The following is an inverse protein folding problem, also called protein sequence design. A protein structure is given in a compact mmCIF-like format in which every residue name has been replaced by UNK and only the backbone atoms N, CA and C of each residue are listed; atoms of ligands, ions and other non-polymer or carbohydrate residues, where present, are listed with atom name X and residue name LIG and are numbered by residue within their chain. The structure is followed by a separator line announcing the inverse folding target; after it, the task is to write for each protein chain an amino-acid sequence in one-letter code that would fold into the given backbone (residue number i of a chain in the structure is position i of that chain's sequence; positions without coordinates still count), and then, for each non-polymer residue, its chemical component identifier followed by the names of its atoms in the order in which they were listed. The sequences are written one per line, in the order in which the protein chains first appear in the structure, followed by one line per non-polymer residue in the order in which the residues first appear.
data_IF_167253604550
#
_entry.id   IF_167253604550
#
_cell.length_a   1.000
_cell.length_b   1.000
_cell.length_c   1.000
_cell.angle_alpha   90.00
_cell.angle_beta   90.00
_cell.angle_gamma   90.00
#
_symmetry.space_group_name_H-M   'P 1'
#
loop_
_entity.id
_entity.type
_entity.pdbx_description
1 polymer ?
#
# COMPACT_ATOMS: atom_id res chain seq x y z
N UNK A 1 10.22 -29.39 3.33
CA UNK A 1 9.84 -28.00 3.51
C UNK A 1 9.35 -27.08 2.06
N UNK A 2 8.56 -26.82 1.98
CA UNK A 2 8.19 -26.28 0.59
C UNK A 2 8.11 -24.59 1.05
N UNK A 3 9.04 -24.31 0.14
CA UNK A 3 9.33 -22.65 0.18
C UNK A 3 8.02 -21.86 -0.08
N UNK A 4 7.33 -21.35 1.02
CA UNK A 4 5.99 -20.08 0.87
C UNK A 4 6.70 -19.28 -0.55
N UNK A 5 6.73 -19.33 -1.47
CA UNK A 5 6.53 -18.61 -2.33
C UNK A 5 5.11 -17.86 -2.84
N UNK A 6 5.38 -16.79 -3.19
CA UNK A 6 3.62 -15.65 -3.68
C UNK A 6 3.49 -16.60 -5.07
N UNK A 7 2.76 -17.70 -5.10
CA UNK A 7 2.25 -18.74 -6.11
C UNK A 7 1.42 -18.22 -7.38
N UNK A 8 1.92 -16.65 -7.64
CA UNK A 8 0.47 -15.71 -8.01
C UNK A 8 0.98 -14.71 -8.47
N UNK A 9 1.93 -14.38 -8.81
CA UNK A 9 3.22 -13.15 -9.41
C UNK A 9 2.39 -12.63 -10.16
N UNK A 10 1.70 -12.91 -11.24
CA UNK A 10 1.32 -12.73 -12.41
C UNK A 10 0.19 -12.16 -12.20
N UNK A 11 -0.60 -13.19 -11.46
CA UNK A 11 -2.17 -12.64 -10.89
C UNK A 11 -1.63 -11.18 -9.98
N UNK A 12 -0.94 -11.23 -8.66
CA UNK A 12 -0.64 -10.28 -8.03
C UNK A 12 -0.32 -8.21 -8.99
N UNK A 13 0.40 -9.22 -10.03
CA UNK A 13 0.52 -7.71 -11.42
C UNK A 13 -1.17 -7.75 -11.89
N UNK A 14 -1.59 -8.32 -12.31
CA UNK A 14 -2.50 -8.10 -13.05
C UNK A 14 -4.02 -7.08 -12.35
N UNK A 15 -4.19 -7.64 -10.87
CA UNK A 15 -5.13 -7.99 -10.04
C UNK A 15 -5.17 -6.38 -9.27
N UNK A 16 -3.44 -6.08 -8.83
CA UNK A 16 -3.45 -5.71 -7.90
C UNK A 16 -2.78 -4.15 -8.57
N UNK A 17 -1.48 -4.44 -8.61
CA UNK A 17 -0.57 -3.46 -9.36
C UNK A 17 -0.92 -2.98 -10.40
N UNK A 18 -1.34 -3.66 -11.58
CA UNK A 18 -1.42 -3.14 -12.67
C UNK A 18 -3.01 -1.94 -12.53
N UNK A 19 -3.74 -2.24 -12.06
CA UNK A 19 -4.77 -1.21 -12.00
C UNK A 19 -4.09 0.24 -11.09
N UNK A 20 -3.32 -0.33 -9.91
CA UNK A 20 -2.72 0.97 -9.59
C UNK A 20 -1.72 1.69 -9.91
N UNK A 21 -1.20 0.64 -11.15
CA UNK A 21 -0.59 1.87 -12.26
C UNK A 21 -0.95 2.22 -13.35
N UNK A 22 -2.14 1.98 -13.55
CA UNK A 22 -2.94 2.90 -14.40
C UNK A 22 -3.48 3.67 -13.84
N UNK A 23 -4.07 3.77 -12.18
CA UNK A 23 -4.83 5.00 -11.78
C UNK A 23 -3.50 6.23 -11.84
N UNK A 24 -2.00 5.99 -11.52
CA UNK A 24 -0.95 6.56 -11.21
C UNK A 24 -0.49 7.10 -12.49
N UNK A 25 -1.02 6.25 -13.87
CA UNK A 25 -0.62 6.82 -15.20
C UNK A 25 -1.24 8.00 -15.45
N UNK A 26 -2.87 7.54 -14.88
CA UNK A 26 -4.07 8.85 -15.37
C UNK A 26 -3.47 9.71 -14.67
N UNK A 27 -3.12 9.96 -13.54
CA UNK A 27 -3.44 11.39 -12.96
C UNK A 27 -1.46 11.76 -12.83
N UNK A 28 -0.81 11.21 -12.53
CA UNK A 28 0.67 12.02 -13.28
C UNK A 28 1.61 11.76 -14.26
N UNK A 29 0.80 10.98 -15.45
CA UNK A 29 1.15 11.27 -16.49
C UNK A 29 1.51 10.01 -17.20
N UNK A 30 2.57 9.44 -15.91
CA UNK A 30 3.82 8.39 -16.46
C UNK A 30 3.77 7.34 -15.27
N UNK A 31 3.67 5.76 -15.27
CA UNK A 31 4.24 4.99 -14.55
C UNK A 31 5.13 3.54 -14.47
N UNK A 32 5.87 3.17 -14.22
CA UNK A 32 6.24 2.13 -14.66
C UNK A 32 6.31 1.09 -13.51
N UNK A 33 5.79 -0.16 -13.46
CA UNK A 33 6.16 -0.89 -11.98
C UNK A 33 6.95 -2.31 -12.18
N UNK A 34 8.03 -2.26 -11.19
CA UNK A 34 9.39 -3.09 -10.95
C UNK A 34 8.95 -4.38 -10.16
N UNK A 35 9.41 -5.33 -10.20
CA UNK A 35 8.65 -6.16 -9.31
C UNK A 35 9.86 -7.18 -8.89
N UNK A 36 10.70 -7.51 -7.51
CA UNK A 36 11.96 -7.70 -7.43
C UNK A 36 11.80 -8.92 -6.71
N UNK A 37 11.78 -9.85 -6.71
CA UNK A 37 12.04 -11.28 -5.95
C UNK A 37 13.27 -12.23 -5.90
N UNK A 38 13.20 -12.15 -3.63
CA UNK A 38 13.88 -12.77 -3.14
C UNK A 38 13.72 -13.21 -1.64
N UNK A 39 14.33 -13.11 -0.70
CA UNK A 39 13.48 -13.71 0.29
C UNK A 39 12.75 -12.40 0.69
N UNK A 40 11.82 -11.88 -0.02
CA UNK A 40 10.55 -10.79 0.31
C UNK A 40 10.74 -10.89 -1.05
N UNK A 41 8.97 -10.22 -1.32
CA UNK A 41 8.54 -9.72 -2.88
C UNK A 41 8.69 -7.85 -2.49
N UNK A 42 9.53 -7.34 -3.25
CA UNK A 42 9.70 -5.81 -3.19
C UNK A 42 8.81 -5.42 -4.94
N UNK A 43 8.08 -4.80 -4.61
CA UNK A 43 7.30 -3.62 -5.60
C UNK A 43 7.60 -2.34 -6.01
N UNK A 44 7.89 -1.54 -6.62
CA UNK A 44 8.28 -0.32 -6.93
C UNK A 44 7.18 0.33 -7.95
N UNK A 45 6.22 1.54 -7.73
CA UNK A 45 5.59 1.90 -9.03
C UNK A 45 7.00 3.19 -9.14
N UNK A 46 7.51 3.30 -10.31
CA UNK A 46 8.20 4.35 -10.45
C UNK A 46 7.13 5.45 -10.96
N UNK A 47 7.68 6.29 -11.16
CA UNK A 47 6.71 7.58 -11.77
C UNK A 47 8.15 8.68 -12.34
N UNK A 48 7.35 10.03 -12.82
CA UNK A 48 8.52 11.09 -13.09
C UNK A 48 8.60 11.66 -11.97
N UNK A 49 8.14 11.97 -10.83
CA UNK A 49 7.76 12.61 -9.78
C UNK A 49 8.29 12.01 -8.26
N UNK A 50 8.64 11.04 -8.35
CA UNK A 50 8.49 9.83 -7.33
C UNK A 50 8.44 8.64 -7.14
N UNK A 51 8.49 7.79 -6.00
CA UNK A 51 7.80 6.22 -5.97
C UNK A 51 7.10 5.75 -5.13
N UNK A 52 6.02 4.66 -5.46
CA UNK A 52 5.94 3.67 -4.10
C UNK A 52 6.71 2.51 -4.13
N UNK A 53 7.47 2.62 -2.90
CA UNK A 53 8.20 1.56 -2.84
C UNK A 53 7.09 -0.20 -1.81
N UNK A 54 7.16 -1.14 -1.56
CA UNK A 54 6.91 -1.65 -0.89
C UNK A 54 7.25 -3.36 -0.96
N UNK A 55 7.65 -3.58 0.75
CA UNK A 55 7.99 -5.04 0.56
C UNK A 55 7.19 -5.51 1.52
N UNK A 56 7.00 -6.65 1.17
CA UNK A 56 5.92 -8.05 1.75
C UNK A 56 6.78 -8.91 1.49
N UNK A 57 6.21 -10.19 2.55
CA UNK A 57 6.52 -11.77 2.53
C UNK A 57 5.03 -12.15 3.48
N UNK A 58 4.93 -13.19 3.32
CA UNK A 58 3.53 -14.01 3.18
C UNK A 58 3.07 -13.59 5.04
N UNK A 59 4.28 -12.74 5.72
CA UNK A 59 3.78 -12.77 7.05
C UNK A 59 3.69 -11.34 7.49
N UNK A 60 4.12 -10.29 6.09
CA UNK A 60 4.62 -8.94 6.79
C UNK A 60 3.92 -8.32 5.58
N UNK A 61 3.46 -7.14 5.33
CA UNK A 61 3.56 -5.96 4.36
C UNK A 61 3.68 -4.48 4.77
N UNK A 62 4.61 -3.73 4.28
CA UNK A 62 5.08 -3.02 4.51
C UNK A 62 5.66 -1.80 3.38
N UNK A 63 5.04 -0.51 3.42
CA UNK A 63 5.54 0.71 2.69
C UNK A 63 6.66 1.17 3.12
N UNK A 64 7.40 1.21 2.18
CA UNK A 64 8.88 1.92 2.81
C UNK A 64 8.97 3.10 2.01
N UNK A 65 8.61 3.39 0.80
CA UNK A 65 8.22 5.03 0.28
C UNK A 65 7.13 5.58 -0.30
N UNK A 66 6.91 6.80 -0.23
CA UNK A 66 5.47 7.13 -0.65
C UNK A 66 5.79 8.47 -1.23
N UNK A 67 6.47 8.49 -2.23
CA UNK A 67 6.94 10.01 -2.52
C UNK A 67 6.14 11.08 -3.76
N UNK A 68 5.17 10.02 -3.85
CA UNK A 68 4.64 10.59 -5.67
C UNK A 68 3.32 11.37 -4.83
N UNK A 69 3.31 12.65 -5.59
CA UNK A 69 2.14 13.93 -5.00
C UNK A 69 1.28 13.68 -5.38
N UNK A 70 0.15 12.80 -4.97
CA UNK A 70 -1.45 12.64 -5.76
C UNK A 70 -2.23 12.93 -4.90
N UNK A 71 -3.58 12.48 -5.06
CA UNK A 71 -4.71 13.04 -4.68
C UNK A 71 -5.05 12.07 -3.78
N UNK A 72 -5.66 12.58 -2.62
CA UNK A 72 -6.51 11.60 -1.40
C UNK A 72 -7.03 10.46 -1.93
N UNK A 73 -7.90 10.79 -2.91
CA UNK A 73 -8.80 9.81 -3.65
C UNK A 73 -7.67 8.52 -4.11
N UNK A 74 -7.14 8.80 -4.88
CA UNK A 74 -6.38 7.87 -4.95
C UNK A 74 -5.28 7.24 -4.13
N UNK A 75 -4.68 7.88 -3.07
CA UNK A 75 -4.52 7.19 -2.15
C UNK A 75 -5.07 6.07 -1.33
N UNK A 76 -6.54 6.70 -1.10
CA UNK A 76 -7.34 5.83 -0.86
C UNK A 76 -8.06 4.76 -1.69
N UNK A 77 -7.81 4.83 -2.97
CA UNK A 77 -7.60 3.65 -3.62
C UNK A 77 -6.61 2.84 -3.57
N UNK A 78 -5.14 3.12 -3.75
CA UNK A 78 -4.17 2.43 -3.41
C UNK A 78 -4.37 1.51 -2.22
N UNK A 79 -4.10 1.90 -1.11
CA UNK A 79 -4.55 1.47 0.04
C UNK A 79 -5.42 0.70 0.00
N UNK A 80 -6.98 0.61 -0.25
CA UNK A 80 -7.73 0.25 -0.46
C UNK A 80 -7.43 -1.24 -1.67
N UNK A 81 -6.41 -1.25 -2.15
CA UNK A 81 -5.97 -2.54 -3.11
C UNK A 81 -5.47 -3.26 -2.75
N UNK A 82 -4.19 -2.54 -1.78
CA UNK A 82 -3.32 -3.44 -0.53
C UNK A 82 -3.95 -3.66 0.42
N UNK A 83 -5.01 -3.29 1.19
CA UNK A 83 -6.05 -3.81 1.95
C UNK A 83 -6.68 -5.16 1.31
N UNK A 84 -7.91 -5.03 0.48
CA UNK A 84 -8.10 -6.16 -0.29
C UNK A 84 -7.39 -7.37 -0.43
N UNK A 85 -6.11 -7.04 -1.02
CA UNK A 85 -4.97 -8.55 -1.54
C UNK A 85 -4.48 -8.65 -0.23
N UNK A 86 -4.18 -8.18 1.14
CA UNK A 86 -3.35 -8.66 2.55
C UNK A 86 -5.07 -9.37 3.13
N UNK A 87 -5.98 -8.96 2.91
CA UNK A 87 -6.82 -9.66 3.09
C UNK A 87 -7.40 -11.31 2.67
N UNK A 88 -7.39 -11.33 1.39
CA UNK A 88 -7.29 -12.32 0.94
C UNK A 88 -5.53 -13.37 1.29
N UNK A 89 -4.75 -12.68 1.74
CA UNK A 89 -3.37 -13.12 2.48
C UNK A 89 -3.58 -13.77 3.71
N UNK A 90 -4.71 -13.72 4.46
CA UNK A 90 -4.68 -13.63 5.99
C UNK A 90 -3.70 -12.59 6.46
N UNK A 91 -2.99 -11.42 5.92
CA UNK A 91 -2.04 -10.51 6.32
C UNK A 91 -2.86 -9.42 6.52
N UNK A 92 -2.88 -8.91 8.38
CA UNK A 92 -3.84 -8.38 9.06
C UNK A 92 -3.32 -7.05 9.20
N UNK A 93 -2.43 -6.31 9.11
CA UNK A 93 -1.33 -5.26 9.28
C UNK A 93 -0.93 -4.83 8.01
N UNK A 94 -1.31 -3.15 7.60
CA UNK A 94 -0.78 -2.18 6.42
C UNK A 94 0.51 -1.81 7.29
N UNK A 95 2.02 -1.86 7.79
CA UNK A 95 2.79 -1.15 8.06
C UNK A 95 3.26 0.46 6.72
N UNK A 96 3.10 1.00 7.77
CA UNK A 96 3.84 2.61 6.77
C UNK A 96 5.49 2.84 7.79
N UNK A 97 6.35 2.70 7.05
CA UNK A 97 7.83 2.82 7.66
C UNK A 97 7.57 4.91 7.72
N UNK A 98 7.94 5.35 9.17
CA UNK A 98 7.77 6.60 9.65
C UNK A 98 9.08 7.17 9.19
N UNK A 99 8.89 8.16 8.41
CA UNK A 99 10.26 8.33 7.27
C UNK A 99 10.07 9.50 6.80
N UNK A 100 10.67 10.20 5.75
CA UNK A 100 10.55 11.75 5.05
C UNK A 100 10.59 11.36 4.02
N UNK A 101 10.59 10.41 3.27
CA UNK A 101 9.79 9.75 2.07
C UNK A 101 8.57 9.21 1.83
N UNK A 102 7.83 8.71 3.23
CA UNK A 102 6.05 8.19 3.49
C UNK A 102 5.79 9.71 3.92
N UNK A 103 6.18 10.77 3.87
CA UNK A 103 5.38 12.37 4.59
C UNK A 103 4.15 12.19 4.44
N UNK A 104 4.04 12.41 2.78
CA UNK A 104 2.84 12.41 1.80
C UNK A 104 1.25 11.37 2.65
N UNK A 105 2.16 10.33 3.09
CA UNK A 105 1.08 8.84 3.16
C UNK A 105 0.67 9.38 4.71
N UNK A 106 1.74 9.45 5.29
CA UNK A 106 1.35 9.70 7.19
C UNK A 106 0.92 11.35 7.02
N UNK A 107 0.74 12.19 6.05
CA UNK A 107 -0.17 13.65 6.65
C UNK A 107 -1.82 12.99 6.16
N UNK A 108 -1.75 12.03 5.06
CA UNK A 108 -3.13 11.60 5.00
C UNK A 108 -3.63 10.71 5.73
N UNK A 109 -2.75 9.71 6.46
CA UNK A 109 -3.59 9.04 6.74
C UNK A 109 -3.74 9.47 8.66
N UNK A 110 -3.08 10.79 9.01
CA UNK A 110 -3.44 11.39 10.34
C UNK A 110 -4.60 12.16 10.18
N UNK A 111 -4.59 12.75 9.06
CA UNK A 111 -6.01 13.35 9.02
C UNK A 111 -7.29 12.62 8.66
N UNK A 112 -6.75 11.75 7.84
CA UNK A 112 -8.43 10.43 7.32
C UNK A 112 -8.21 8.91 8.28
N UNK A 113 -7.77 8.91 9.43
CA UNK A 113 -7.34 8.05 9.87
C UNK A 113 -6.74 7.79 11.56
N UNK A 114 -7.71 8.16 12.85
CA UNK A 114 -7.45 8.24 13.89
C UNK A 114 -6.95 7.13 14.52
N UNK A 115 -7.63 6.00 14.05
CA UNK A 115 -7.06 4.76 14.86
C UNK A 115 -6.38 4.03 14.52
N UNK A 116 -4.91 4.92 13.60
CA UNK A 116 -4.07 3.89 13.40
C UNK A 116 -2.68 4.07 14.54
N UNK A 117 -2.08 3.04 14.77
CA UNK A 117 -1.18 2.21 16.17
C UNK A 117 0.36 2.70 15.38
N UNK A 118 0.67 3.66 16.73
CA UNK A 118 2.08 3.38 16.49
C UNK A 118 3.09 2.75 16.88
N UNK A 119 3.90 2.01 16.19
CA UNK A 119 4.62 1.11 16.83
C UNK A 119 5.91 1.43 16.37
N UNK A 120 6.82 0.71 17.69
CA UNK A 120 8.22 0.53 16.99
C UNK A 120 9.22 -0.79 17.39
N UNK A 121 9.76 -1.03 16.67
CA UNK A 121 10.19 -2.34 16.55
C UNK A 121 11.96 -1.85 16.27
N UNK A 122 12.69 -1.50 17.29
CA UNK A 122 14.20 -1.74 17.26
C UNK A 122 14.05 -0.22 16.88
N UNK A 123 14.99 0.04 15.77
CA UNK A 123 15.67 1.73 15.16
C UNK A 123 14.56 2.36 14.09
N UNK A 124 13.12 1.61 13.94
CA UNK A 124 12.45 1.71 13.00
C UNK A 124 11.25 1.89 13.42
N UNK A 125 10.24 3.37 13.60
CA UNK A 125 9.19 3.44 13.83
C UNK A 125 8.04 3.40 12.47
N UNK A 126 6.78 2.84 12.85
CA UNK A 126 5.57 2.41 11.58
C UNK A 126 4.66 3.35 12.28
N UNK A 127 3.45 3.36 11.62
CA UNK A 127 2.02 3.92 11.41
C UNK A 127 1.61 2.32 11.10
N UNK A 128 0.54 2.07 11.77
CA UNK A 128 0.20 0.18 11.57
C UNK A 128 -1.62 0.33 11.34
N UNK A 129 -1.80 0.06 10.16
CA UNK A 129 -3.22 0.27 9.87
C UNK A 129 -3.60 -1.22 9.72
N UNK A 130 -4.80 -1.38 10.53
CA UNK A 130 -5.49 -2.81 10.40
C UNK A 130 -6.46 -2.58 9.34
N UNK A 131 -6.03 -3.70 8.56
CA UNK A 131 -7.06 -4.22 7.28
C UNK A 131 -8.26 -4.14 7.21
N UNK A 132 -8.76 -4.77 8.24
CA UNK A 132 -10.27 -4.92 8.54
C UNK A 132 -10.99 -3.84 8.80
N UNK A 133 -10.50 -2.90 9.28
CA UNK A 133 -11.03 -1.65 9.76
C UNK A 133 -10.75 -0.53 8.82
N UNK A 134 -9.83 -0.72 8.31
CA UNK A 134 -9.32 0.26 6.81
C UNK A 134 -10.49 -0.01 5.82
N UNK A 135 -10.79 -1.03 5.66
CA UNK A 135 -11.89 -1.64 4.05
C UNK A 135 -13.23 -1.53 4.72
N UNK A 136 -13.74 -1.48 5.89
CA UNK A 136 -14.66 -1.40 6.82
C UNK A 136 -15.17 0.47 6.57
N UNK A 137 -13.84 1.05 6.76
CA UNK A 137 -13.94 2.68 6.92
C UNK A 137 -13.96 3.27 5.41
N UNK A 138 -13.32 2.87 4.64
CA UNK A 138 -13.38 2.95 3.18
C UNK A 138 -15.02 2.86 2.53
N UNK A 139 -15.40 1.39 2.60
CA UNK A 139 -17.00 1.00 2.31
C UNK A 139 -18.09 2.50 3.55
N UNK A 140 -17.14 2.80 4.29
CA UNK A 140 -18.61 3.84 5.42
C UNK A 140 -18.50 4.92 4.66
N UNK A 141 -17.08 5.62 4.18
CA UNK A 141 -16.95 6.56 3.51
C UNK A 141 -17.84 6.77 2.53
N UNK A 142 -17.77 5.92 1.15
CA UNK A 142 -17.86 6.07 -0.60
C UNK A 142 -19.71 5.25 -0.33
N UNK A 143 -20.05 4.77 0.95
CA UNK A 143 -21.21 4.26 0.91
C UNK A 143 -22.21 4.99 0.73
N UNK A 144 -22.06 5.87 1.90
CA UNK A 144 -22.91 6.80 2.01
C UNK A 144 -23.19 8.68 1.05
N UNK A 145 -21.95 8.27 0.06
CA UNK A 145 -21.86 9.33 -0.68
C UNK A 145 -22.90 8.76 -2.17
N UNK A 146 -23.76 8.86 -2.05
CA UNK A 146 -24.64 8.48 -3.66
C UNK A 146 -24.19 9.04 -4.74
N UNK A 147 -23.43 8.80 -5.71
CA UNK A 147 -23.69 9.35 -6.93
C UNK A 147 -24.96 9.73 -7.43
#
# INVERSE_FOLDING_TARGET
MNKDKFYEKEELLRVIFMPINNRLKSEVGSSLVEVKEGEWLYVTFITGSGAIRIKCSTKRFMITEFSVKISSMTIDFILLRFALFLRRNEIQIISVVIRKETRILQDFLEDSYQESIFESYGEESYIELKVGDYIDRFYKKYRNGSF
#
